data_IF_772590368304
#
_entry.id   IF_772590368304
#
_cell.length_a   1.000
_cell.length_b   1.000
_cell.length_c   1.000
_cell.angle_alpha   90.00
_cell.angle_beta   90.00
_cell.angle_gamma   90.00
#
_symmetry.space_group_name_H-M   'P 1'
#
loop_
_entity.id
_entity.type
_entity.pdbx_description
1 polymer ?
#
# COMPACT_ATOMS: atom_id res chain seq x y z
N UNK A 1 -5.53 -3.21 -9.19
CA UNK A 1 -4.91 -3.22 -7.31
C UNK A 1 -3.95 -3.80 -7.86
N UNK A 2 -2.65 -3.61 -7.22
CA UNK A 2 -1.33 -3.78 -7.74
C UNK A 2 -1.29 -4.41 -6.20
N UNK A 3 -0.24 -5.52 -6.36
CA UNK A 3 -0.10 -6.58 -4.89
C UNK A 3 1.58 -6.89 -5.47
N UNK A 4 1.99 -6.73 -4.46
CA UNK A 4 3.50 -7.09 -4.49
C UNK A 4 3.87 -7.67 -3.29
N UNK A 5 4.55 -8.84 -3.59
CA UNK A 5 4.88 -9.91 -1.93
C UNK A 5 6.29 -8.78 -1.32
N UNK A 6 6.28 -9.13 -0.19
CA UNK A 6 7.29 -8.09 0.88
C UNK A 6 7.57 -9.61 1.58
N UNK A 7 8.46 -9.59 2.90
CA UNK A 7 9.21 -9.83 3.99
C UNK A 7 8.68 -8.92 4.81
N UNK A 8 7.66 -9.18 6.36
CA UNK A 8 7.40 -8.31 7.23
C UNK A 8 8.33 -9.12 8.62
N UNK A 9 8.71 -8.59 9.16
CA UNK A 9 9.37 -8.82 10.57
C UNK A 9 9.38 -7.98 11.66
N UNK A 10 8.37 -8.44 12.53
CA UNK A 10 8.49 -8.35 14.14
C UNK A 10 9.24 -8.75 15.27
N UNK A 11 9.44 -8.54 16.23
CA UNK A 11 10.19 -8.76 17.60
C UNK A 11 9.88 -10.45 17.48
N UNK A 12 8.53 -10.65 17.54
CA UNK A 12 8.44 -11.95 17.62
C UNK A 12 7.96 -12.92 16.69
N UNK A 13 7.67 -12.40 15.43
CA UNK A 13 7.41 -13.31 14.19
C UNK A 13 7.91 -12.37 13.09
N UNK A 14 8.62 -13.41 11.96
CA UNK A 14 8.86 -13.41 10.60
C UNK A 14 7.62 -14.04 9.83
N UNK A 15 6.95 -12.87 8.62
CA UNK A 15 6.09 -13.56 7.61
C UNK A 15 6.98 -12.62 6.48
N UNK A 16 6.99 -13.89 5.48
CA UNK A 16 7.46 -14.11 4.26
C UNK A 16 6.71 -13.80 3.23
N UNK A 17 5.48 -13.71 3.03
CA UNK A 17 4.17 -14.02 2.26
C UNK A 17 3.03 -13.13 2.27
N UNK A 18 4.03 -11.56 2.90
CA UNK A 18 2.87 -10.35 3.32
C UNK A 18 2.58 -9.90 2.15
N UNK A 19 1.20 -9.31 1.48
CA UNK A 19 1.22 -8.61 0.15
C UNK A 19 1.02 -7.05 0.91
N UNK A 20 1.56 -6.24 -0.21
CA UNK A 20 1.73 -5.01 0.06
C UNK A 20 0.76 -4.34 -1.06
N UNK A 21 0.06 -3.26 -1.35
CA UNK A 21 -0.98 -2.70 -2.37
C UNK A 21 -1.36 -1.40 -2.05
N UNK A 22 -1.98 -0.79 -3.06
CA UNK A 22 -2.82 -0.13 -2.94
C UNK A 22 -4.71 -0.04 -3.43
N UNK A 23 -4.92 0.16 -2.67
CA UNK A 23 -6.70 0.09 -2.57
C UNK A 23 -7.62 1.15 -3.43
N UNK A 24 -7.49 0.81 -4.45
CA UNK A 24 -7.92 2.51 -5.31
C UNK A 24 -9.61 3.23 -4.86
N UNK A 25 -10.61 2.08 -4.26
CA UNK A 25 -11.88 2.44 -3.85
C UNK A 25 -11.62 2.86 -2.52
N UNK A 26 -10.93 2.49 -1.77
CA UNK A 26 -10.28 3.12 -0.34
C UNK A 26 -9.49 4.49 -0.36
N UNK A 27 -8.76 3.86 -1.73
CA UNK A 27 -7.73 5.45 -1.35
C UNK A 27 -6.73 5.22 -0.65
N UNK A 28 -6.41 3.77 -0.16
CA UNK A 28 -5.03 3.88 0.88
C UNK A 28 -4.03 2.74 0.07
N UNK A 29 -3.07 2.98 1.18
CA UNK A 29 -2.35 1.65 1.08
C UNK A 29 -2.84 0.71 1.65
N UNK A 30 -2.54 -0.46 1.79
CA UNK A 30 -2.68 -1.64 2.89
C UNK A 30 -1.47 -2.40 2.86
N UNK A 31 -1.66 -3.26 3.71
CA UNK A 31 -0.80 -4.43 4.06
C UNK A 31 -1.27 -5.86 4.94
N UNK A 32 -0.65 -6.52 4.51
CA UNK A 32 -1.73 -7.53 5.20
C UNK A 32 -0.89 -8.41 5.65
N UNK A 33 -0.39 -8.83 6.64
CA UNK A 33 0.37 -10.08 7.42
C UNK A 33 -0.12 -10.29 8.48
N UNK A 34 0.11 -11.76 8.76
CA UNK A 34 0.05 -12.14 9.72
C UNK A 34 -1.46 -12.82 9.72
N UNK A 35 -1.54 -13.53 8.71
CA UNK A 35 -2.88 -14.19 8.33
C UNK A 35 -3.53 -14.85 9.98
N UNK A 36 -4.59 -14.42 10.26
CA UNK A 36 -5.41 -15.76 11.17
C UNK A 36 -5.78 -16.75 10.15
N UNK A 37 -5.53 -18.46 10.55
CA UNK A 37 -5.93 -19.25 10.04
C UNK A 37 -7.30 -19.62 10.32
N UNK A 38 -8.34 -19.32 11.62
CA UNK A 38 -9.58 -19.53 11.79
C UNK A 38 -10.60 -18.27 11.53
N UNK A 39 -9.77 -17.02 11.75
CA UNK A 39 -10.62 -15.72 11.06
C UNK A 39 -10.44 -15.33 9.82
N UNK A 40 -11.24 -14.65 9.19
CA UNK A 40 -11.14 -13.99 8.00
C UNK A 40 -10.39 -12.44 8.51
N UNK A 41 -9.24 -12.76 9.16
CA UNK A 41 -8.25 -11.58 9.46
C UNK A 41 -7.01 -11.77 9.35
N UNK A 42 -6.02 -10.64 9.15
CA UNK A 42 -5.07 -10.84 9.42
C UNK A 42 -4.66 -9.92 10.76
N UNK A 43 -3.58 -10.27 11.55
CA UNK A 43 -2.89 -9.97 12.26
C UNK A 43 -2.50 -8.45 12.24
N UNK A 44 -1.87 -7.81 11.40
CA UNK A 44 -1.70 -6.72 10.59
C UNK A 44 -2.14 -6.17 9.52
N UNK A 45 -2.97 -4.91 9.85
CA UNK A 45 -3.36 -4.24 8.69
C UNK A 45 -3.25 -2.54 8.39
N UNK A 46 -2.30 -2.26 7.72
CA UNK A 46 -2.22 -0.77 7.85
C UNK A 46 -3.12 -0.13 6.77
N UNK A 47 -4.03 0.73 7.27
CA UNK A 47 -5.30 0.97 6.25
C UNK A 47 -6.43 1.76 7.00
N UNK A 48 -6.11 2.04 8.59
CA UNK A 48 -7.50 2.02 8.72
C UNK A 48 -7.81 1.87 10.33
N UNK A 49 -6.55 1.59 11.29
CA UNK A 49 -6.09 1.71 13.04
C UNK A 49 -5.32 2.52 12.68
N UNK A 50 -5.18 3.95 13.33
CA UNK A 50 -3.60 4.36 14.05
C UNK A 50 -2.56 3.93 14.96
N UNK A 51 -2.33 2.77 14.96
CA UNK A 51 -1.46 1.95 15.72
C UNK A 51 0.00 2.10 15.05
N UNK A 52 0.95 2.34 16.13
CA UNK A 52 2.25 2.73 16.04
C UNK A 52 3.09 1.16 16.19
N UNK A 53 3.67 1.00 15.14
CA UNK A 53 4.29 -0.32 15.49
C UNK A 53 5.86 -0.10 15.64
N UNK A 54 6.78 0.13 16.82
CA UNK A 54 7.93 0.80 16.44
C UNK A 54 8.51 -0.13 16.27
N UNK A 55 8.99 -1.07 15.96
CA UNK A 55 9.73 -2.18 15.48
C UNK A 55 9.40 -3.04 14.43
N UNK A 56 8.25 -2.87 13.24
CA UNK A 56 8.29 -3.26 12.68
C UNK A 56 9.17 -2.82 10.95
N UNK A 57 9.49 -3.74 10.82
CA UNK A 57 10.42 -3.63 9.08
C UNK A 57 10.29 -4.61 8.41
N UNK A 58 9.82 -4.06 7.21
CA UNK A 58 9.44 -4.32 6.36
C UNK A 58 11.10 -4.59 5.06
N UNK A 59 10.91 -5.90 4.05
CA UNK A 59 11.89 -6.13 3.21
C UNK A 59 11.44 -6.38 1.85
N UNK A 60 12.59 -6.49 1.17
CA UNK A 60 12.03 -7.00 -0.51
C UNK A 60 10.94 -6.42 -1.32
N UNK A 61 10.49 -4.80 -0.71
CA UNK A 61 9.75 -3.61 -1.46
C UNK A 61 10.78 -3.06 -2.57
N UNK A 62 10.83 -3.45 -3.83
CA UNK A 62 11.26 -3.47 -4.87
C UNK A 62 11.03 -1.69 -5.22
N UNK A 63 11.92 -0.99 -6.26
CA UNK A 63 11.66 0.28 -6.92
C UNK A 63 10.18 0.00 -7.38
N UNK A 64 10.67 -0.76 -8.48
CA UNK A 64 9.39 -0.68 -9.82
C UNK A 64 7.79 -1.35 -8.71
N UNK A 65 8.11 -1.60 -7.74
CA UNK A 65 6.85 -1.86 -6.95
C UNK A 65 6.10 -0.84 -6.46
N UNK A 66 6.84 0.05 -5.76
CA UNK A 66 6.34 1.34 -5.14
C UNK A 66 6.10 2.30 -6.80
N UNK A 67 6.68 2.46 -7.59
CA UNK A 67 6.33 3.64 -8.81
C UNK A 67 5.11 2.70 -9.26
N UNK A 68 4.84 1.47 -9.37
CA UNK A 68 3.60 0.97 -9.76
C UNK A 68 2.31 1.50 -8.85
N UNK A 69 2.32 1.21 -7.27
CA UNK A 69 1.51 1.94 -6.46
C UNK A 69 1.72 3.23 -6.44
N UNK A 70 2.19 3.91 -6.54
CA UNK A 70 2.38 5.66 -6.65
C UNK A 70 1.33 5.72 -7.61
N UNK A 71 1.83 4.75 -8.63
CA UNK A 71 0.89 5.61 -10.41
C UNK A 71 -0.78 5.24 -10.24
N UNK A 72 -0.61 4.35 -9.46
CA UNK A 72 -2.04 3.68 -9.10
C UNK A 72 -2.68 4.60 -8.18
N UNK A 73 -2.10 5.15 -6.66
CA UNK A 73 -2.27 5.84 -6.38
C UNK A 73 -2.35 7.47 -6.53
N UNK A 74 -1.93 7.81 -7.88
CA UNK A 74 -2.31 9.10 -8.40
C UNK A 74 -3.83 9.10 -8.79
N UNK A 75 -4.63 10.29 -8.78
CA UNK A 75 -5.68 11.10 -9.47
C UNK A 75 -4.80 11.65 -10.41
N UNK A 76 -5.72 11.14 -11.39
CA UNK A 76 -5.37 11.84 -12.80
C UNK A 76 -6.17 13.12 -12.52
N UNK A 77 -5.20 14.28 -12.34
CA UNK A 77 -5.94 15.34 -12.50
C UNK A 77 -6.50 15.81 -13.72
N UNK A 78 -7.69 16.27 -13.99
CA UNK A 78 -7.90 16.92 -15.36
C UNK A 78 -7.13 17.83 -15.64
N UNK A 79 -7.00 18.37 -16.55
CA UNK A 79 -6.63 19.17 -16.74
C UNK A 79 -7.06 20.41 -16.60
N UNK A 80 -6.98 21.44 -16.32
CA UNK A 80 -7.37 22.88 -15.55
C UNK A 80 -7.98 23.16 -16.46
N UNK A 81 -8.95 24.37 -16.04
CA UNK A 81 -9.51 25.07 -17.11
C UNK A 81 -8.72 26.34 -17.70
N UNK A 82 -8.13 26.19 -17.31
CA UNK A 82 -7.04 27.32 -18.41
C UNK A 82 -6.25 26.38 -19.12
N UNK A 83 -5.86 25.21 -18.82
CA UNK A 83 -5.03 24.35 -19.59
C UNK A 83 -6.40 23.61 -20.93
N UNK A 84 -7.58 23.33 -20.73
CA UNK A 84 -8.36 23.33 -21.51
C UNK A 84 -9.09 24.16 -22.51
N UNK A 85 -8.65 25.51 -21.89
CA UNK A 85 -8.57 26.72 -22.99
C UNK A 85 -7.76 26.70 -23.86
N UNK A 86 -6.45 26.37 -23.90
CA UNK A 86 -5.36 27.12 -24.37
C UNK A 86 -4.68 28.31 -23.55
N UNK A 87 -5.30 28.83 -22.66
CA UNK A 87 -4.80 29.54 -21.76
C UNK A 87 -2.96 29.42 -20.79
N UNK A 88 -3.04 28.14 -20.52
CA UNK A 88 -1.75 27.64 -19.82
C UNK A 88 -1.14 26.74 -20.27
N UNK A 89 -0.21 26.64 -20.62
CA UNK A 89 0.77 25.09 -21.26
C UNK A 89 0.95 23.76 -20.06
#
# INVERSE_FOLDING_TARGET
MSRHNVTVTVPTQTDREVIIGYAPPLRTFFLEAFPDPEADACGLWLGGVHQEFGSLEIHGLGKDAIVGMTKEAGTRTPPSVGKRLGIVQ
#
